data_IF_978068122351
#
_entry.id   IF_978068122351
#
_cell.length_a   1.000
_cell.length_b   1.000
_cell.length_c   1.000
_cell.angle_alpha   90.00
_cell.angle_beta   90.00
_cell.angle_gamma   90.00
#
_symmetry.space_group_name_H-M   'P 1'
#
loop_
_entity.id
_entity.type
_entity.pdbx_description
1 polymer ?
#
# COMPACT_ATOMS: atom_id res chain seq x y z
N UNK A 1 52.09 -4.90 27.70
CA UNK A 1 51.91 -4.08 26.91
C UNK A 1 52.78 -3.55 25.60
N UNK A 2 52.08 -3.84 24.58
CA UNK A 2 53.27 -3.61 23.50
C UNK A 2 54.35 -2.67 23.09
N UNK A 3 55.54 -3.13 23.09
CA UNK A 3 56.55 -1.75 23.96
C UNK A 3 56.18 -1.16 22.42
N UNK A 4 56.72 0.57 22.80
CA UNK A 4 56.64 1.91 21.98
C UNK A 4 57.55 2.38 21.68
N UNK A 5 58.04 3.24 20.28
CA UNK A 5 58.81 4.30 20.55
C UNK A 5 60.16 3.31 19.71
N UNK A 6 61.45 3.90 20.66
CA UNK A 6 62.78 3.18 20.89
C UNK A 6 62.74 1.56 21.11
N UNK A 7 61.95 1.34 22.31
CA UNK A 7 61.84 0.27 22.68
C UNK A 7 61.26 -0.89 21.73
N UNK A 8 60.21 -0.32 20.83
CA UNK A 8 59.81 -1.46 19.27
C UNK A 8 60.45 -1.52 18.42
N UNK A 9 61.66 -0.87 18.52
CA UNK A 9 62.79 -0.68 17.11
C UNK A 9 63.81 -1.59 17.59
N UNK A 10 64.19 -1.81 19.13
CA UNK A 10 64.84 -2.38 19.57
C UNK A 10 64.25 -4.27 19.75
N UNK A 11 63.01 -3.75 19.80
CA UNK A 11 62.55 -6.09 19.90
C UNK A 11 62.15 -6.11 18.93
N UNK A 12 61.98 -5.21 17.63
CA UNK A 12 61.78 -5.68 16.60
C UNK A 12 62.70 -6.37 15.61
N UNK A 13 64.31 -6.10 16.53
CA UNK A 13 65.41 -6.80 15.87
C UNK A 13 65.20 -8.34 15.95
N UNK A 14 64.24 -8.60 16.64
CA UNK A 14 64.77 -10.15 17.42
C UNK A 14 63.26 -10.69 16.74
N UNK A 15 63.74 -12.08 15.91
CA UNK A 15 62.92 -12.58 14.68
C UNK A 15 61.48 -13.29 15.99
N UNK A 16 61.96 -13.56 17.06
CA UNK A 16 59.96 -14.18 17.57
C UNK A 16 59.32 -12.88 17.91
N UNK A 17 59.97 -12.18 18.22
CA UNK A 17 59.13 -10.45 18.49
C UNK A 17 58.41 -10.05 17.12
N UNK A 18 58.71 -10.13 15.93
CA UNK A 18 58.53 -9.53 14.52
C UNK A 18 57.26 -10.57 14.40
N UNK A 19 57.72 -12.22 14.22
CA UNK A 19 57.03 -13.02 14.03
C UNK A 19 55.58 -12.71 14.67
N UNK A 20 55.93 -12.81 16.11
CA UNK A 20 54.28 -12.51 17.00
C UNK A 20 53.25 -11.18 16.47
N UNK A 21 54.26 -9.99 16.43
CA UNK A 21 53.45 -8.78 15.98
C UNK A 21 53.10 -8.75 14.57
N UNK A 22 53.60 -9.47 13.73
CA UNK A 22 53.03 -9.70 12.44
C UNK A 22 51.55 -10.58 12.24
N UNK A 23 51.83 -11.27 13.16
CA UNK A 23 50.71 -12.63 13.06
C UNK A 23 49.24 -11.36 14.10
N UNK A 24 49.68 -10.77 14.85
CA UNK A 24 48.69 -9.64 15.77
C UNK A 24 48.22 -8.71 14.74
N UNK A 25 49.22 -8.16 13.76
CA UNK A 25 48.93 -6.90 12.65
C UNK A 25 48.04 -7.63 11.30
N UNK A 26 47.83 -9.16 11.33
CA UNK A 26 47.47 -9.87 10.33
C UNK A 26 46.12 -10.22 10.90
N UNK A 27 45.99 -10.40 11.64
CA UNK A 27 44.47 -10.56 12.35
C UNK A 27 43.53 -9.60 12.86
N UNK A 28 44.41 -8.38 13.14
CA UNK A 28 43.81 -6.93 13.16
C UNK A 28 43.35 -6.43 11.70
N UNK A 29 44.22 -6.28 10.24
CA UNK A 29 43.69 -6.36 9.03
C UNK A 29 42.91 -7.72 8.67
N UNK A 30 42.58 -8.31 9.27
CA UNK A 30 41.08 -9.40 8.85
C UNK A 30 39.99 -9.12 9.53
N UNK A 31 40.18 -8.61 10.89
CA UNK A 31 38.62 -8.14 11.48
C UNK A 31 38.56 -6.69 10.46
N UNK A 32 39.28 -5.78 10.46
CA UNK A 32 39.17 -4.65 9.40
C UNK A 32 38.43 -4.78 8.34
N UNK A 33 38.70 -6.17 7.57
CA UNK A 33 38.63 -6.48 6.31
C UNK A 33 36.98 -6.62 6.55
N UNK A 34 36.80 -8.02 6.94
CA UNK A 34 35.78 -8.02 7.20
C UNK A 34 34.26 -7.61 8.01
N UNK A 35 35.16 -5.85 8.57
CA UNK A 35 34.15 -5.22 8.79
C UNK A 35 33.89 -4.14 7.91
N UNK A 36 35.16 -3.84 6.64
CA UNK A 36 34.61 -3.45 5.67
C UNK A 36 33.75 -4.28 4.60
N UNK A 37 33.95 -5.18 4.26
CA UNK A 37 33.28 -6.33 3.45
C UNK A 37 32.41 -6.61 3.90
N UNK A 38 31.55 -6.79 5.07
CA UNK A 38 29.89 -6.48 5.77
C UNK A 38 29.34 -5.27 4.98
N UNK A 39 30.05 -4.12 4.98
CA UNK A 39 29.50 -2.82 5.21
C UNK A 39 29.43 -2.65 3.42
N UNK A 40 30.32 -2.68 2.41
CA UNK A 40 30.29 -2.99 0.83
C UNK A 40 31.22 -3.75 0.64
N UNK A 41 30.61 -4.91 0.38
CA UNK A 41 31.13 -6.06 -0.78
C UNK A 41 32.05 -5.78 -1.31
N UNK A 42 32.01 -4.74 -2.45
CA UNK A 42 33.22 -4.40 -3.08
C UNK A 42 34.52 -3.45 -3.01
N UNK A 43 34.67 -3.23 -1.57
CA UNK A 43 35.45 -2.60 -1.06
C UNK A 43 36.63 -3.32 -0.02
N UNK A 44 37.17 -4.58 -0.02
CA UNK A 44 37.75 -4.91 0.45
C UNK A 44 39.01 -4.32 1.17
N UNK A 45 39.79 -4.57 2.42
CA UNK A 45 41.31 -3.86 2.42
C UNK A 45 41.88 -5.12 1.86
N UNK A 46 42.07 -6.06 2.00
CA UNK A 46 42.48 -7.16 1.32
C UNK A 46 42.92 -6.94 -0.30
N UNK A 47 42.37 -5.95 -0.95
CA UNK A 47 42.53 -5.47 -2.66
C UNK A 47 43.07 -4.37 -2.47
N UNK A 48 43.64 -3.51 -1.67
CA UNK A 48 44.50 -2.42 -1.66
C UNK A 48 45.79 -2.43 -1.99
N UNK A 49 46.39 -2.02 -2.53
CA UNK A 49 47.83 -2.29 -3.33
C UNK A 49 49.06 -2.16 -1.86
N UNK A 50 48.80 -1.10 -1.04
CA UNK A 50 49.39 -0.35 0.03
C UNK A 50 48.61 0.21 1.35
N UNK A 51 49.29 0.40 2.46
CA UNK A 51 48.87 0.64 3.56
C UNK A 51 48.00 2.08 3.40
N UNK A 52 48.91 2.67 2.56
CA UNK A 52 47.80 3.99 2.30
C UNK A 52 46.42 4.07 1.87
N UNK A 53 46.43 3.08 0.78
CA UNK A 53 45.17 2.60 -0.28
C UNK A 53 44.19 1.73 1.05
N UNK A 54 44.71 1.06 1.78
CA UNK A 54 43.59 0.26 3.33
C UNK A 54 43.48 1.26 4.28
N UNK A 55 44.15 2.89 4.36
CA UNK A 55 43.30 3.71 5.08
C UNK A 55 42.71 4.51 4.75
N UNK A 56 42.50 4.62 3.05
CA UNK A 56 41.76 5.66 2.24
C UNK A 56 39.95 4.83 2.16
N UNK A 57 40.27 3.64 2.61
CA UNK A 57 39.22 2.84 1.93
C UNK A 57 38.56 2.81 3.29
N UNK A 58 39.05 2.63 5.01
CA UNK A 58 38.47 2.52 6.06
C UNK A 58 38.02 3.70 6.51
N UNK A 59 38.81 5.02 6.25
CA UNK A 59 37.87 6.17 6.35
C UNK A 59 37.06 6.50 5.84
N UNK A 60 36.57 6.05 3.92
CA UNK A 60 35.78 6.44 3.07
C UNK A 60 34.18 5.57 3.77
N UNK A 61 34.43 4.03 4.32
CA UNK A 61 33.80 3.34 5.16
C UNK A 61 33.53 3.67 6.29
N UNK A 62 34.05 4.30 7.05
CA UNK A 62 33.93 5.23 8.63
C UNK A 62 33.11 6.05 8.15
N UNK A 63 33.06 7.37 7.07
CA UNK A 63 32.01 8.41 6.75
C UNK A 63 30.87 7.81 6.14
N UNK A 64 30.90 6.90 5.12
CA UNK A 64 29.50 6.18 4.94
C UNK A 64 28.72 5.63 6.23
N UNK A 65 29.57 5.17 7.04
CA UNK A 65 28.60 4.69 8.34
C UNK A 65 28.44 6.30 9.42
N UNK A 66 29.00 7.29 9.42
CA UNK A 66 28.62 8.13 10.06
C UNK A 66 27.46 9.07 9.58
N UNK A 67 27.54 8.79 7.86
CA UNK A 67 26.41 9.48 7.32
C UNK A 67 24.73 8.71 7.52
N UNK A 68 25.25 7.56 7.32
CA UNK A 68 23.66 6.69 7.54
C UNK A 68 23.61 6.65 9.18
N UNK A 69 24.13 7.09 10.40
CA UNK A 69 23.84 7.21 11.46
C UNK A 69 23.06 8.83 11.44
N UNK A 70 23.69 9.69 11.01
CA UNK A 70 23.32 10.95 10.45
C UNK A 70 21.49 11.08 9.99
N UNK A 71 21.89 10.52 9.12
CA UNK A 71 20.40 10.37 8.52
C UNK A 71 19.14 9.38 9.10
N UNK A 72 19.40 8.48 9.58
CA UNK A 72 18.68 7.82 10.76
C UNK A 72 18.41 8.41 11.64
N UNK A 73 19.36 8.87 12.53
CA UNK A 73 18.82 10.11 13.53
C UNK A 73 17.97 11.43 13.45
N UNK A 74 18.62 12.00 11.96
CA UNK A 74 17.19 12.64 11.41
C UNK A 74 15.89 12.32 11.22
N UNK A 75 15.84 10.86 11.01
CA UNK A 75 14.63 10.48 10.63
C UNK A 75 13.61 9.95 11.69
N UNK A 76 14.72 9.74 13.26
CA UNK A 76 13.52 9.95 14.19
C UNK A 76 13.21 10.80 14.72
N UNK A 77 14.58 12.44 14.98
CA UNK A 77 13.50 13.83 14.97
C UNK A 77 12.79 13.96 14.45
N UNK A 78 12.40 13.44 13.24
CA UNK A 78 11.45 14.29 11.94
C UNK A 78 10.50 13.60 12.69
N UNK A 79 9.73 12.10 12.90
CA UNK A 79 8.97 11.62 13.55
C UNK A 79 8.32 11.72 14.84
N UNK A 80 9.34 12.26 15.47
CA UNK A 80 9.34 12.56 16.79
C UNK A 80 8.07 13.92 16.99
N UNK A 81 8.94 15.05 15.83
CA UNK A 81 8.49 16.42 15.73
C UNK A 81 7.30 16.15 14.92
N UNK A 82 6.88 15.00 14.05
CA UNK A 82 5.33 15.26 13.47
C UNK A 82 4.52 14.85 14.08
N UNK A 83 4.84 13.72 15.70
CA UNK A 83 4.11 12.83 16.59
C UNK A 83 3.96 14.33 17.33
N UNK A 84 4.63 15.51 18.06
CA UNK A 84 4.27 16.34 18.67
C UNK A 84 2.99 17.54 17.45
N UNK A 85 3.36 18.01 16.80
CA UNK A 85 2.82 18.53 15.22
C UNK A 85 1.27 18.09 15.52
N UNK A 86 1.18 16.90 15.34
CA UNK A 86 -0.01 16.25 15.63
C UNK A 86 -0.75 16.03 16.45
N UNK A 87 -0.17 15.95 17.88
CA UNK A 87 -0.83 16.02 19.00
C UNK A 87 -1.10 17.37 19.98
N UNK A 88 -0.38 17.98 19.20
CA UNK A 88 -1.37 19.98 19.64
C UNK A 88 -1.86 20.19 18.42
N UNK A 89 -2.54 19.64 16.58
CA UNK A 89 -3.69 19.48 16.27
C UNK A 89 -4.89 18.71 16.73
N UNK A 90 -4.41 18.09 16.98
CA UNK A 90 -5.31 17.26 17.96
C UNK A 90 -5.82 17.97 19.44
N UNK A 91 -4.97 18.41 20.05
CA UNK A 91 -5.74 19.59 21.26
C UNK A 91 -6.28 21.03 20.92
N UNK A 92 -6.08 21.37 19.71
CA UNK A 92 -6.97 22.29 18.91
C UNK A 92 -8.56 22.12 18.48
N UNK A 93 -8.86 21.37 18.00
CA UNK A 93 -9.89 20.71 17.65
C UNK A 93 -11.26 20.83 18.91
N UNK A 94 -10.83 21.02 20.03
CA UNK A 94 -11.63 21.33 21.47
C UNK A 94 -12.43 22.95 21.87
N UNK A 95 -12.32 23.67 20.40
CA UNK A 95 -12.43 24.96 20.73
C UNK A 95 -13.18 25.74 19.61
N UNK A 96 -14.58 25.34 19.07
CA UNK A 96 -15.60 26.04 18.29
C UNK A 96 -14.71 27.60 18.07
N UNK A 97 -14.68 28.18 16.64
CA UNK A 97 -15.15 29.39 16.23
C UNK A 97 -14.08 30.05 15.50
N UNK A 98 -14.40 30.72 14.30
CA UNK A 98 -13.68 31.71 13.66
C UNK A 98 -12.05 31.90 13.02
N UNK A 99 -12.46 31.58 11.89
CA UNK A 99 -11.55 32.09 10.45
C UNK A 99 -11.03 32.53 9.88
N UNK A 100 -10.30 32.09 8.88
CA UNK A 100 -9.40 32.61 8.14
C UNK A 100 -7.71 33.00 8.23
N UNK A 101 -7.32 31.89 7.64
CA UNK A 101 -6.06 32.16 7.10
C UNK A 101 -5.30 31.21 6.30
N UNK A 102 -5.98 30.74 5.28
CA UNK A 102 -5.32 29.49 4.56
C UNK A 102 -3.34 29.75 4.59
N UNK A 103 -2.84 29.05 5.54
CA UNK A 103 -1.82 28.92 5.35
C UNK A 103 -1.15 28.14 3.89
N UNK A 104 -0.69 28.81 3.62
CA UNK A 104 0.00 28.03 2.35
C UNK A 104 0.71 26.91 2.55
N UNK A 105 -0.12 25.76 2.62
CA UNK A 105 0.61 24.30 2.52
C UNK A 105 2.02 24.93 1.74
N UNK A 106 3.28 24.90 2.78
CA UNK A 106 4.09 24.75 1.56
C UNK A 106 4.45 23.25 1.03
N UNK A 107 4.74 23.61 -0.52
CA UNK A 107 4.58 22.77 -1.24
C UNK A 107 6.03 21.57 -0.81
N UNK A 108 7.12 22.22 0.33
CA UNK A 108 8.27 21.55 0.90
C UNK A 108 8.10 20.61 1.60
N UNK A 109 6.80 20.23 2.69
CA UNK A 109 6.25 19.39 3.41
C UNK A 109 5.56 18.24 2.90
N UNK A 110 5.29 18.41 1.77
CA UNK A 110 4.47 17.33 0.81
C UNK A 110 5.35 16.37 0.22
N UNK A 111 6.19 16.74 -0.41
CA UNK A 111 7.08 15.85 -1.03
C UNK A 111 7.80 14.40 0.25
N UNK A 112 7.65 14.67 1.54
CA UNK A 112 8.29 14.32 2.68
C UNK A 112 7.40 12.99 3.21
N UNK A 113 5.91 13.16 3.17
CA UNK A 113 4.87 12.59 4.08
C UNK A 113 5.39 10.94 3.53
N UNK A 114 5.43 10.40 3.97
CA UNK A 114 5.87 8.71 4.08
C UNK A 114 4.62 7.90 4.79
N UNK A 115 3.47 7.68 4.76
CA UNK A 115 2.25 7.55 5.35
C UNK A 115 2.96 6.08 5.49
N UNK A 116 3.51 5.38 5.34
CA UNK A 116 4.20 3.81 6.19
C UNK A 116 4.42 4.10 7.09
N UNK A 117 5.31 5.60 7.51
CA UNK A 117 5.70 5.66 8.96
C UNK A 117 4.72 5.80 10.30
N UNK A 118 3.64 5.74 9.67
CA UNK A 118 2.30 5.83 10.81
C UNK A 118 1.72 4.55 10.38
N UNK A 119 2.08 3.97 9.72
CA UNK A 119 1.18 2.48 9.83
C UNK A 119 1.40 1.86 11.34
N UNK A 120 0.34 0.84 11.36
CA UNK A 120 0.87 0.06 12.73
C UNK A 120 1.44 -1.47 12.54
N UNK A 121 1.56 -1.63 11.49
CA UNK A 121 2.38 -2.40 11.19
C UNK A 121 3.45 -2.11 10.16
N UNK A 122 4.75 -2.81 10.81
CA UNK A 122 5.51 -2.63 10.07
C UNK A 122 6.07 -2.95 8.38
N UNK A 123 6.59 -2.43 7.73
CA UNK A 123 6.53 -2.91 6.29
C UNK A 123 8.03 -3.84 5.84
N UNK A 124 7.38 -5.05 6.15
CA UNK A 124 8.97 -6.09 5.74
C UNK A 124 8.75 -6.56 4.18
N UNK A 125 10.11 -6.30 3.56
CA UNK A 125 10.68 -6.36 2.05
C UNK A 125 11.56 -7.15 2.41
N UNK A 126 11.71 -8.20 2.89
CA UNK A 126 12.57 -9.30 2.91
C UNK A 126 12.51 -10.16 2.30
N UNK A 127 13.31 -10.89 1.65
CA UNK A 127 12.94 -12.29 0.15
C UNK A 127 12.09 -13.11 0.88
N UNK A 128 12.74 -13.52 1.68
CA UNK A 128 12.21 -15.13 2.75
C UNK A 128 11.23 -15.05 3.61
N UNK A 129 10.58 -14.11 3.71
CA UNK A 129 8.92 -13.73 4.22
C UNK A 129 8.26 -14.08 3.57
N UNK A 130 7.34 -15.76 3.77
CA UNK A 130 6.37 -15.61 3.17
C UNK A 130 4.97 -14.79 3.68
N UNK A 131 4.10 -14.48 2.41
CA UNK A 131 2.83 -13.79 2.45
C UNK A 131 1.95 -14.31 3.91
N UNK A 132 1.43 -13.60 4.96
CA UNK A 132 0.42 -13.94 5.91
C UNK A 132 -0.49 -13.10 5.60
N UNK A 133 -1.59 -14.03 5.79
CA UNK A 133 -3.08 -13.04 5.35
C UNK A 133 -3.37 -11.58 6.93
N UNK A 134 -3.72 -11.14 6.53
CA UNK A 134 -4.14 -10.13 7.58
C UNK A 134 -5.49 -10.29 8.15
N UNK A 135 -6.54 -11.19 7.39
CA UNK A 135 -7.69 -11.29 7.70
C UNK A 135 -8.03 -11.99 9.60
N UNK A 136 -8.15 -11.53 10.34
CA UNK A 136 -9.05 -11.57 11.43
C UNK A 136 -10.11 -12.34 11.81
N UNK A 137 -10.79 -12.07 10.84
CA UNK A 137 -12.55 -12.82 11.29
C UNK A 137 -12.85 -13.04 9.56
N UNK A 138 -13.70 -14.06 9.36
CA UNK A 138 -13.89 -15.13 8.21
C UNK A 138 -15.57 -14.51 8.44
N UNK A 139 -15.80 -13.71 8.00
CA UNK A 139 -17.46 -13.60 7.45
C UNK A 139 -17.94 -14.17 6.34
N UNK A 140 -19.26 -14.84 6.31
CA UNK A 140 -19.38 -15.62 5.34
C UNK A 140 -18.97 -16.77 4.89
N UNK A 141 -18.22 -17.20 6.04
CA UNK A 141 -17.81 -18.34 6.28
C UNK A 141 -18.69 -20.21 5.81
N UNK A 142 -18.11 -20.74 4.96
CA UNK A 142 -18.69 -21.78 4.74
C UNK A 142 -17.32 -22.71 5.31
N UNK A 143 -16.03 -22.84 5.50
CA UNK A 143 -15.31 -23.20 6.70
C UNK A 143 -14.50 -22.47 7.55
N UNK A 144 -14.49 -22.90 8.44
CA UNK A 144 -13.67 -22.31 9.92
C UNK A 144 -12.52 -21.40 9.27
N UNK A 145 -11.86 -20.85 9.82
CA UNK A 145 -10.57 -20.29 9.22
C UNK A 145 -9.52 -20.99 9.96
N UNK A 146 -8.72 -21.71 9.13
CA UNK A 146 -7.59 -22.62 9.44
C UNK A 146 -6.48 -21.71 9.97
N UNK A 147 -5.67 -22.19 10.87
CA UNK A 147 -4.54 -21.35 11.24
C UNK A 147 -3.50 -21.48 10.65
N UNK A 148 -3.22 -22.87 9.92
CA UNK A 148 -1.67 -23.34 9.76
C UNK A 148 -1.57 -23.74 8.27
N UNK A 149 -2.21 -22.69 7.39
CA UNK A 149 -2.18 -22.74 5.80
C UNK A 149 -1.94 -21.57 5.19
N UNK A 150 -0.37 -21.11 5.92
CA UNK A 150 0.15 -19.28 5.63
C UNK A 150 0.11 -19.10 4.30
N UNK A 151 -0.25 -20.22 3.21
CA UNK A 151 0.25 -19.92 1.70
C UNK A 151 -1.36 -20.15 0.96
N UNK A 152 -2.49 -20.66 1.36
CA UNK A 152 -3.50 -20.64 0.97
C UNK A 152 -4.29 -19.60 1.19
N UNK A 153 -5.56 -19.01 -0.28
CA UNK A 153 -6.09 -17.92 0.25
C UNK A 153 -7.30 -18.53 1.09
N UNK A 154 -7.30 -17.67 1.94
CA UNK A 154 -8.48 -18.30 3.46
C UNK A 154 -9.91 -18.33 2.44
N UNK A 155 -10.45 -17.71 1.57
CA UNK A 155 -12.02 -17.79 1.27
C UNK A 155 -11.31 -19.15 -0.60
N UNK A 156 -10.73 -19.55 -0.86
CA UNK A 156 -10.43 -20.62 -1.70
C UNK A 156 -11.33 -21.69 -1.67
N UNK A 157 -11.86 -22.05 -0.80
CA UNK A 157 -13.08 -23.31 -0.83
C UNK A 157 -14.34 -22.14 -1.10
N UNK A 158 -14.41 -21.58 -0.65
CA UNK A 158 -16.01 -20.74 -0.78
C UNK A 158 -15.82 -20.35 -2.36
N UNK A 159 -14.60 -20.20 -2.91
CA UNK A 159 -14.51 -19.37 -4.37
C UNK A 159 -14.47 -20.64 -5.24
N UNK A 160 -14.73 -22.05 -4.98
CA UNK A 160 -14.17 -23.18 -5.56
C UNK A 160 -16.08 -23.41 -5.46
N UNK A 161 -16.48 -23.95 -4.29
CA UNK A 161 -18.00 -24.20 -4.45
C UNK A 161 -18.77 -23.16 -4.64
N UNK A 162 -18.77 -21.94 -4.93
CA UNK A 162 -19.56 -20.46 -5.67
C UNK A 162 -20.29 -21.17 -6.48
N UNK A 163 -21.98 -21.76 -6.86
CA UNK A 163 -22.55 -21.97 -7.98
C UNK A 163 -23.06 -20.02 -8.21
N UNK A 164 -23.15 -19.59 -9.11
CA UNK A 164 -23.97 -18.45 -9.73
C UNK A 164 -25.68 -18.67 -9.45
N UNK A 165 -26.06 -17.52 -9.09
CA UNK A 165 -27.39 -17.90 -9.18
C UNK A 165 -28.35 -17.48 -10.20
N UNK A 166 -29.47 -18.38 -10.33
CA UNK A 166 -30.06 -18.13 -11.29
C UNK A 166 -30.77 -16.89 -12.02
N UNK A 167 -31.18 -16.18 -10.78
CA UNK A 167 -30.86 -14.45 -11.41
C UNK A 167 -29.76 -13.96 -12.19
N UNK A 168 -28.59 -14.63 -11.50
CA UNK A 168 -27.66 -13.51 -13.06
C UNK A 168 -27.15 -14.34 -14.11
N UNK A 169 -27.75 -15.70 -14.15
CA UNK A 169 -27.65 -16.08 -15.29
C UNK A 169 -28.80 -16.08 -16.41
N UNK A 170 -29.47 -14.76 -15.97
CA UNK A 170 -30.74 -14.57 -16.97
C UNK A 170 -30.14 -12.97 -17.08
N UNK A 171 -30.42 -12.76 -18.57
CA UNK A 171 -30.49 -11.75 -19.34
C UNK A 171 -31.91 -10.49 -19.14
N UNK A 172 -31.33 -9.53 -19.02
CA UNK A 172 -32.24 -8.33 -18.22
C UNK A 172 -31.68 -6.74 -18.91
N UNK A 173 -32.87 -6.38 -18.49
CA UNK A 173 -32.52 -4.66 -19.14
C UNK A 173 -31.72 -4.24 -18.05
N UNK A 174 -30.69 -2.49 -18.47
CA UNK A 174 -29.65 -2.71 -17.84
C UNK A 174 -30.30 -1.51 -16.77
N UNK A 175 -29.84 -1.44 -15.94
CA UNK A 175 -30.30 0.09 -14.87
C UNK A 175 -29.20 0.85 -14.96
N UNK A 176 -29.59 2.06 -16.19
CA UNK A 176 -29.62 3.15 -16.14
C UNK A 176 -28.82 3.63 -15.13
N UNK A 177 -27.42 4.03 -14.76
CA UNK A 177 -26.88 4.70 -13.97
C UNK A 177 -27.76 6.30 -13.62
N UNK A 178 -27.12 6.64 -12.68
CA UNK A 178 -27.92 8.44 -12.16
C UNK A 178 -26.72 9.28 -12.64
N UNK A 179 -27.02 10.65 -12.86
CA UNK A 179 -26.57 11.21 -13.16
C UNK A 179 -25.73 11.47 -12.50
N UNK A 180 -24.16 11.52 -12.76
CA UNK A 180 -23.12 12.52 -11.44
C UNK A 180 -23.43 13.67 -10.67
N UNK A 181 -24.36 14.46 -11.08
CA UNK A 181 -24.79 15.79 -10.19
C UNK A 181 -25.64 15.09 -9.14
N UNK A 182 -26.21 14.27 -9.47
CA UNK A 182 -27.45 13.70 -8.54
C UNK A 182 -27.12 12.72 -7.40
N UNK A 183 -25.96 12.35 -7.56
CA UNK A 183 -25.49 10.87 -7.21
C UNK A 183 -24.64 11.26 -5.86
N UNK A 184 -24.75 11.18 -4.73
CA UNK A 184 -23.96 11.54 -3.64
C UNK A 184 -22.61 11.22 -3.80
N UNK A 185 -21.97 11.34 -2.98
CA UNK A 185 -20.46 11.07 -2.62
C UNK A 185 -19.90 11.13 -1.65
N UNK A 186 -19.62 10.55 -1.04
CA UNK A 186 -18.79 10.01 0.51
C UNK A 186 -17.17 9.63 0.44
N UNK A 187 -16.88 10.89 1.51
CA UNK A 187 -15.00 10.26 1.51
C UNK A 187 -15.42 9.91 3.07
N UNK A 188 -14.77 8.15 3.36
CA UNK A 188 -14.84 7.70 4.11
C UNK A 188 -13.14 7.49 4.51
N UNK A 189 -12.84 8.44 5.98
CA UNK A 189 -11.40 8.50 6.36
C UNK A 189 -11.28 8.09 7.51
N UNK A 190 -13.15 7.85 8.43
CA UNK A 190 -13.25 7.17 10.09
C UNK A 190 -13.58 6.05 10.10
N UNK A 191 -13.42 5.52 11.44
CA UNK A 191 -13.85 3.99 11.81
C UNK A 191 -15.68 4.18 11.76
N UNK A 192 -15.63 5.08 12.07
CA UNK A 192 -17.18 5.29 12.63
C UNK A 192 -18.23 5.81 10.95
N UNK A 193 -17.52 6.41 9.98
CA UNK A 193 -18.18 6.43 8.76
C UNK A 193 -18.08 4.80 7.90
N UNK A 194 -16.86 4.34 7.80
CA UNK A 194 -16.67 3.13 7.70
C UNK A 194 -18.10 1.97 7.96
N UNK A 195 -18.28 2.02 9.09
CA UNK A 195 -18.87 1.37 9.77
C UNK A 195 -20.59 1.75 9.41
N UNK A 196 -20.83 3.02 9.06
CA UNK A 196 -22.07 3.55 8.72
C UNK A 196 -22.31 2.98 7.14
N UNK A 197 -21.00 3.73 6.48
CA UNK A 197 -21.08 2.67 5.41
C UNK A 197 -21.29 1.43 5.22
N UNK A 198 -20.62 0.16 5.77
CA UNK A 198 -20.89 -0.66 5.72
C UNK A 198 -22.58 -1.05 6.02
N UNK A 199 -22.96 -0.92 7.09
CA UNK A 199 -24.51 -0.75 7.55
C UNK A 199 -25.29 -0.49 6.64
N UNK A 200 -25.08 0.59 5.95
CA UNK A 200 -25.98 1.03 4.68
C UNK A 200 -25.65 0.75 3.87
N UNK A 201 -24.75 0.38 3.06
CA UNK A 201 -24.71 -0.67 2.01
C UNK A 201 -25.26 -2.37 2.17
N UNK A 202 -24.84 -2.79 3.26
CA UNK A 202 -25.99 -4.16 3.77
C UNK A 202 -27.33 -3.76 4.01
N UNK A 203 -28.15 -2.79 4.99
CA UNK A 203 -29.52 -2.63 4.53
C UNK A 203 -30.24 -1.95 3.38
N UNK A 204 -29.49 -1.44 2.77
CA UNK A 204 -29.88 -1.26 1.05
C UNK A 204 -29.68 -2.64 -0.04
N UNK A 205 -29.09 -3.67 0.68
CA UNK A 205 -29.07 -4.94 -0.05
C UNK A 205 -30.61 -6.16 0.69
N UNK A 206 -30.22 -5.62 1.52
CA UNK A 206 -31.60 -6.65 2.67
C UNK A 206 -32.72 -5.93 2.63
N UNK A 207 -33.14 -4.60 2.09
CA UNK A 207 -34.66 -4.09 1.72
C UNK A 207 -35.02 -4.83 0.60
N UNK A 208 -33.60 -4.88 -0.28
CA UNK A 208 -33.90 -4.83 -1.92
C UNK A 208 -34.30 -6.11 -1.83
N UNK A 209 -34.45 -7.17 -1.14
CA UNK A 209 -34.68 -8.98 -1.14
C UNK A 209 -34.14 -9.47 -2.27
N UNK A 210 -34.58 -10.84 -1.99
CA UNK A 210 -33.92 -11.52 -3.16
C UNK A 210 -34.37 -11.78 -4.89
N UNK A 211 -34.77 -9.80 -5.03
CA UNK A 211 -35.52 -10.07 -6.44
C UNK A 211 -34.46 -8.94 -6.80
N UNK A 212 -33.69 -8.41 -6.16
CA UNK A 212 -32.78 -7.29 -6.92
C UNK A 212 -31.03 -7.74 -6.98
N UNK A 213 -30.91 -7.09 -8.46
CA UNK A 213 -29.26 -7.35 -8.61
C UNK A 213 -28.44 -6.78 -8.16
N UNK A 214 -27.74 -6.92 -6.66
CA UNK A 214 -27.35 -6.78 -5.47
C UNK A 214 -26.01 -7.14 -6.00
N UNK A 215 -25.18 -5.28 -6.19
CA UNK A 215 -23.68 -5.66 -6.77
C UNK A 215 -23.54 -4.33 -6.38
N UNK A 216 -21.87 -4.27 -6.32
CA UNK A 216 -20.60 -3.17 -6.24
C UNK A 216 -19.75 -3.03 -7.29
N UNK A 217 -19.90 -1.88 -7.83
CA UNK A 217 -18.86 -1.50 -8.42
C UNK A 217 -17.49 -1.15 -7.31
N UNK A 218 -16.42 -1.94 -8.00
CA UNK A 218 -15.21 -1.45 -7.05
C UNK A 218 -14.11 -1.56 -7.73
N UNK A 219 -13.07 -0.32 -7.07
CA UNK A 219 -11.44 -0.25 -8.03
C UNK A 219 -10.60 0.47 -7.00
N UNK A 220 -9.30 0.03 -6.89
CA UNK A 220 -8.39 0.94 -6.00
C UNK A 220 -7.05 1.29 -7.26
N UNK A 221 -6.80 2.27 -6.18
CA UNK A 221 -6.12 3.38 -6.18
C UNK A 221 -4.12 3.01 -5.43
N UNK A 222 -3.43 2.64 -6.22
CA UNK A 222 -2.23 2.57 -5.14
C UNK A 222 -1.13 3.17 -5.42
N UNK A 223 -0.21 3.60 -4.70
CA UNK A 223 1.46 4.21 -4.92
C UNK A 223 2.40 2.72 -5.09
N UNK A 224 3.09 2.84 -6.29
CA UNK A 224 3.91 2.07 -6.53
C UNK A 224 5.56 2.83 -6.78
N UNK A 225 5.30 4.33 -6.44
CA UNK A 225 6.68 4.91 -6.86
C UNK A 225 7.69 4.61 -6.04
N UNK A 226 6.68 4.79 -4.68
CA UNK A 226 7.20 5.47 -2.90
C UNK A 226 7.42 4.66 -2.07
N UNK A 227 6.76 2.93 -2.51
CA UNK A 227 7.15 1.50 -1.78
C UNK A 227 7.16 0.64 -2.69
N UNK A 228 8.38 -0.52 -2.27
CA UNK A 228 8.63 -1.33 -2.68
C UNK A 228 7.55 -2.26 -3.47
N UNK A 229 6.67 -2.76 -2.58
CA UNK A 229 5.93 -3.82 -2.74
C UNK A 229 4.65 -2.89 -3.53
N UNK A 230 4.40 -1.59 -3.29
CA UNK A 230 3.38 -0.56 -3.45
C UNK A 230 2.62 -0.28 -2.40
N UNK A 231 1.53 0.56 -2.17
CA UNK A 231 0.52 0.82 -1.16
C UNK A 231 -1.05 1.29 -1.91
N UNK A 232 -1.96 0.46 -0.91
CA UNK A 232 -3.06 1.33 -1.47
C UNK A 232 -3.37 2.14 -0.95
N UNK A 233 -4.18 2.99 -1.71
CA UNK A 233 -4.76 4.47 -1.03
C UNK A 233 -5.74 5.04 -1.04
N UNK A 234 -6.48 4.72 -2.39
CA UNK A 234 -7.97 5.12 -2.27
C UNK A 234 -8.80 3.68 -2.56
N UNK A 235 -9.56 3.34 -1.65
CA UNK A 235 -10.41 2.41 -2.60
C UNK A 235 -12.01 3.26 -2.65
N UNK A 236 -12.35 2.82 -3.83
CA UNK A 236 -13.50 3.66 -4.29
C UNK A 236 -14.46 1.79 -4.43
N UNK A 237 -15.68 2.20 -3.88
CA UNK A 237 -17.13 1.62 -3.89
C UNK A 237 -18.73 2.33 -4.84
N UNK A 238 -19.28 1.81 -5.27
CA UNK A 238 -20.25 2.59 -6.36
C UNK A 238 -21.20 1.39 -5.88
N UNK A 239 -22.49 2.00 -5.31
CA UNK A 239 -23.89 0.90 -5.65
C UNK A 239 -24.63 1.44 -6.47
N UNK A 240 -25.72 1.17 -6.80
CA UNK A 240 -27.11 2.05 -7.52
C UNK A 240 -27.29 3.32 -7.27
N UNK A 241 -27.23 3.62 -6.11
CA UNK A 241 -27.80 5.09 -5.47
C UNK A 241 -26.28 6.13 -4.92
N UNK A 242 -25.49 5.39 -4.99
CA UNK A 242 -24.19 6.26 -4.39
C UNK A 242 -22.81 5.84 -4.44
N UNK A 243 -22.07 6.87 -4.35
CA UNK A 243 -20.36 6.43 -4.41
C UNK A 243 -19.66 6.59 -3.24
N UNK A 244 -19.03 6.24 -3.38
CA UNK A 244 -17.86 6.09 -1.72
C UNK A 244 -16.26 5.99 -2.24
N UNK A 245 -15.60 6.83 -1.75
CA UNK A 245 -14.13 7.29 -1.60
C UNK A 245 -13.42 7.16 -0.43
N UNK A 246 -12.82 5.70 -0.02
CA UNK A 246 -12.31 5.15 1.22
C UNK A 246 -10.80 5.27 1.41
N UNK A 247 -9.97 6.51 2.16
CA UNK A 247 -8.69 6.27 2.38
C UNK A 247 -8.29 5.01 2.61
N UNK A 248 -8.05 4.42 1.98
CA UNK A 248 -7.14 3.31 2.39
C UNK A 248 -5.78 3.14 2.87
N UNK A 249 -5.11 4.80 3.46
CA UNK A 249 -4.38 4.64 4.04
C UNK A 249 -4.35 4.93 5.59
N UNK A 250 -5.34 5.74 5.91
CA UNK A 250 -5.95 5.97 7.31
C UNK A 250 -6.35 4.74 7.46
N UNK A 251 -7.70 4.38 7.00
CA UNK A 251 -8.28 2.64 7.58
C UNK A 251 -7.54 1.63 7.43
N UNK A 252 -6.41 1.54 7.13
CA UNK A 252 -5.64 0.40 6.67
C UNK A 252 -5.73 -0.73 7.54
N UNK A 253 -5.86 -0.77 8.53
CA UNK A 253 -6.24 -1.32 9.36
C UNK A 253 -7.51 -1.94 9.72
N UNK A 254 -8.75 -1.45 9.25
CA UNK A 254 -9.88 -1.97 10.08
C UNK A 254 -10.52 -2.21 8.92
N UNK A 255 -10.05 -2.21 7.57
CA UNK A 255 -10.65 -2.01 5.97
C UNK A 255 -10.97 -3.74 5.90
N UNK A 256 -10.24 -4.51 6.64
CA UNK A 256 -10.99 -5.79 6.62
C UNK A 256 -12.51 -5.94 6.83
N UNK A 257 -13.03 -5.12 7.78
CA UNK A 257 -14.73 -5.17 8.22
C UNK A 257 -15.13 -5.17 6.77
N UNK A 258 -14.84 -4.64 5.71
CA UNK A 258 -15.43 -4.57 4.78
C UNK A 258 -15.84 -6.28 3.80
N UNK A 259 -15.14 -7.43 4.30
CA UNK A 259 -15.34 -8.71 3.78
C UNK A 259 -16.56 -8.96 4.18
N UNK A 260 -17.38 -8.22 5.09
CA UNK A 260 -18.59 -8.66 5.40
C UNK A 260 -19.43 -9.07 4.23
N UNK A 261 -19.52 -7.30 3.21
CA UNK A 261 -19.68 -6.83 2.00
C UNK A 261 -19.00 -8.09 0.58
N UNK A 262 -17.75 -7.96 0.73
CA UNK A 262 -16.99 -8.55 -0.64
C UNK A 262 -16.43 -9.90 -0.37
N UNK A 263 -17.18 -10.48 0.43
CA UNK A 263 -17.23 -12.20 0.94
C UNK A 263 -18.61 -12.85 1.10
N UNK A 264 -19.47 -11.73 0.81
CA UNK A 264 -20.98 -12.04 0.56
C UNK A 264 -21.25 -12.43 -0.95
N UNK A 265 -21.84 -14.32 -1.01
CA UNK A 265 -22.11 -14.25 -2.13
C UNK A 265 -23.27 -13.97 -2.83
N UNK A 266 -23.97 -13.53 -1.93
CA UNK A 266 -25.42 -12.52 -2.56
C UNK A 266 -25.01 -11.19 -3.18
N UNK A 267 -23.93 -10.41 -2.90
CA UNK A 267 -23.60 -9.05 -3.79
C UNK A 267 -22.08 -9.61 -4.37
N UNK A 268 -23.03 -9.22 -5.97
CA UNK A 268 -21.66 -9.23 -6.71
C UNK A 268 -20.67 -7.77 -6.91
N UNK A 269 -19.21 -8.38 -7.28
CA UNK A 269 -18.46 -7.14 -7.04
C UNK A 269 -18.05 -7.28 -8.35
N UNK A 270 -18.38 -5.75 -8.86
CA UNK A 270 -18.20 -5.93 -10.51
C UNK A 270 -16.94 -4.50 -10.31
N UNK A 271 -15.59 -5.40 -10.90
CA UNK A 271 -14.37 -4.82 -11.23
C UNK A 271 -14.07 -4.57 -13.15
N UNK A 272 -12.99 -3.95 -13.05
CA UNK A 272 -12.70 -3.89 -14.29
C UNK A 272 -11.10 -3.89 -14.11
N UNK A 273 -10.43 -5.32 -14.83
CA UNK A 273 -9.22 -5.75 -14.50
C UNK A 273 -8.79 -5.84 -13.50
N UNK A 274 -9.51 -6.87 -12.57
CA UNK A 274 -9.47 -6.58 -11.11
C UNK A 274 -8.08 -7.25 -10.80
N UNK A 275 -7.49 -7.98 -11.62
CA UNK A 275 -5.74 -8.62 -10.80
C UNK A 275 -5.10 -8.09 -10.09
N UNK A 276 -4.68 -7.03 -10.52
CA UNK A 276 -4.25 -6.45 -9.69
C UNK A 276 -4.58 -5.58 -8.13
N UNK A 277 -5.91 -5.03 -8.57
CA UNK A 277 -6.38 -4.89 -7.14
C UNK A 277 -7.07 -6.15 -6.12
N UNK A 278 -6.97 -7.30 -6.76
CA UNK A 278 -7.07 -8.02 -5.51
C UNK A 278 -6.35 -8.58 -4.90
N UNK A 279 -4.58 -8.60 -5.56
CA UNK A 279 -3.36 -8.82 -4.87
C UNK A 279 -3.18 -8.29 -4.03
N UNK A 280 -3.39 -6.56 -4.21
CA UNK A 280 -3.80 -5.08 -3.29
C UNK A 280 -4.32 -5.45 -2.45
N UNK A 281 -5.23 -6.02 -2.32
CA UNK A 281 -6.70 -5.67 -1.49
C UNK A 281 -6.44 -6.99 -0.36
N UNK A 282 -5.69 -8.18 -0.91
CA UNK A 282 -5.30 -9.18 0.00
C UNK A 282 -4.07 -8.61 1.09
N UNK A 283 -3.16 -8.51 -0.21
CA UNK A 283 -1.99 -7.56 1.09
C UNK A 283 -1.55 -6.55 1.63
N UNK A 284 -2.22 -5.22 1.21
CA UNK A 284 -2.69 -4.48 2.11
C UNK A 284 -3.62 -4.21 2.81
N UNK A 285 -5.21 -4.78 2.76
CA UNK A 285 -6.33 -4.68 3.82
C UNK A 285 -6.88 -5.87 3.81
N UNK A 286 -6.41 -7.03 3.87
CA UNK A 286 -6.75 -8.16 3.99
C UNK A 286 -8.18 -8.62 3.59
N UNK A 287 -8.55 -8.10 2.62
CA UNK A 287 -10.22 -8.33 1.91
C UNK A 287 -9.64 -9.05 1.00
N UNK A 288 -11.06 -9.88 1.03
CA UNK A 288 -11.17 -11.05 0.25
C UNK A 288 -12.24 -11.23 -0.50
N UNK A 289 -12.28 -11.55 -1.64
CA UNK A 289 -13.59 -11.44 -2.87
C UNK A 289 -14.28 -12.87 -3.27
N UNK A 290 -15.69 -12.90 -2.44
CA UNK A 290 -16.50 -13.92 -3.40
C UNK A 290 -17.55 -13.39 -4.14
N UNK A 291 -17.82 -14.62 -4.97
CA UNK A 291 -18.72 -13.65 -6.15
C UNK A 291 -18.41 -12.30 -7.13
N UNK A 292 -17.06 -12.49 -7.51
CA UNK A 292 -16.30 -11.45 -8.55
C UNK A 292 -16.93 -11.63 -9.78
N UNK A 293 -17.21 -10.78 -10.66
CA UNK A 293 -17.41 -10.49 -11.88
C UNK A 293 -16.57 -9.19 -12.27
N UNK A 294 -15.62 -9.87 -13.33
CA UNK A 294 -14.55 -8.68 -14.33
C UNK A 294 -15.08 -8.73 -15.50
N UNK A 295 -15.48 -7.26 -15.80
CA UNK A 295 -15.73 -6.68 -17.09
C UNK A 295 -14.69 -6.73 -18.26
N UNK A 296 -13.57 -6.56 -17.79
CA UNK A 296 -12.56 -6.33 -19.06
C UNK A 296 -11.93 -8.58 -19.64
N UNK A 297 -12.50 -9.43 -18.06
CA UNK A 297 -12.58 -10.68 -18.92
C UNK A 297 -13.70 -10.57 -19.56
N UNK A 298 -14.87 -10.52 -19.37
CA UNK A 298 -16.38 -10.48 -20.64
C UNK A 298 -15.89 -9.62 -21.80
N UNK A 299 -15.65 -8.61 -21.83
CA UNK A 299 -14.82 -7.54 -22.98
C UNK A 299 -13.97 -8.57 -24.03
N UNK A 300 -13.72 -9.58 -23.65
CA UNK A 300 -12.35 -10.24 -24.39
C UNK A 300 -13.48 -11.91 -24.85
N UNK A 301 -14.40 -12.08 -24.33
CA UNK A 301 -15.01 -12.89 -24.45
C UNK A 301 -16.40 -12.51 -25.87
N UNK A 302 -16.73 -11.51 -25.40
CA UNK A 302 -17.56 -10.99 -26.60
C UNK A 302 -16.63 -10.61 -27.83
N UNK A 303 -15.37 -10.22 -27.69
CA UNK A 303 -14.13 -9.93 -29.06
C UNK A 303 -14.91 -7.98 -28.74
N UNK A 304 -15.02 -7.67 -28.00
CA UNK A 304 -14.67 -5.77 -27.61
C UNK A 304 -13.84 -6.17 -27.02
N UNK A 305 -12.67 -5.42 -27.76
CA UNK A 305 -11.23 -4.92 -27.49
C UNK A 305 -11.67 -3.63 -26.97
N UNK A 306 -12.33 -3.09 -25.81
CA UNK A 306 -12.26 -1.54 -25.22
C UNK A 306 -11.60 -1.56 -24.16
N UNK A 307 -10.97 -0.34 -24.30
CA UNK A 307 -10.24 0.15 -23.19
C UNK A 307 -11.38 0.62 -22.53
N UNK A 308 -11.21 0.92 -20.80
CA UNK A 308 -12.08 1.36 -19.73
C UNK A 308 -12.53 2.80 -20.31
N UNK A 309 -11.76 3.69 -20.74
CA UNK A 309 -12.50 4.75 -21.63
C UNK A 309 -13.38 4.52 -23.22
N UNK A 310 -13.00 3.83 -23.54
CA UNK A 310 -13.87 3.32 -24.75
C UNK A 310 -15.12 2.18 -24.33
N UNK A 311 -15.08 1.88 -23.57
CA UNK A 311 -16.64 1.35 -22.24
C UNK A 311 -17.08 2.35 -22.51
N UNK A 312 -16.62 3.51 -21.49
CA UNK A 312 -17.60 4.87 -21.28
C UNK A 312 -18.05 5.34 -22.16
N UNK A 313 -16.99 6.09 -23.15
CA UNK A 313 -17.48 6.44 -24.16
C UNK A 313 -18.13 5.87 -25.07
N UNK A 314 -18.41 4.20 -25.42
CA UNK A 314 -19.61 3.50 -25.81
C UNK A 314 -21.02 3.38 -25.54
N UNK A 315 -20.75 3.06 -24.22
CA UNK A 315 -22.05 2.46 -23.84
C UNK A 315 -22.36 3.21 -22.60
N UNK A 316 -21.82 4.51 -21.93
CA UNK A 316 -22.44 5.82 -21.02
C UNK A 316 -22.38 6.69 -21.97
N UNK A 317 -21.76 7.13 -23.12
CA UNK A 317 -22.15 8.72 -23.32
C UNK A 317 -20.91 9.50 -22.67
N UNK A 318 -20.10 8.97 -22.33
CA UNK A 318 -18.68 9.80 -21.43
C UNK A 318 -17.64 9.51 -21.88
N UNK A 319 -17.52 10.37 -22.25
CA UNK A 319 -16.05 11.16 -23.21
C UNK A 319 -14.93 11.15 -21.89
N UNK A 320 -13.96 10.62 -21.43
CA UNK A 320 -12.89 10.98 -20.82
C UNK A 320 -11.61 12.12 -21.31
N UNK A 321 -11.61 13.39 -21.12
CA UNK A 321 -11.27 14.15 -21.75
C UNK A 321 -9.63 13.92 -21.41
N UNK A 322 -8.97 13.84 -22.76
CA UNK A 322 -7.13 13.25 -22.65
C UNK A 322 -6.48 13.94 -21.95
N UNK A 323 -6.93 15.24 -21.29
CA UNK A 323 -6.09 15.70 -19.94
C UNK A 323 -6.20 14.75 -18.87
N UNK A 324 -7.30 13.91 -18.72
CA UNK A 324 -7.19 13.43 -17.43
C UNK A 324 -6.14 11.94 -17.66
N UNK A 325 -5.48 11.74 -18.11
CA UNK A 325 -5.11 10.19 -18.24
C UNK A 325 -3.29 10.51 -17.07
N UNK A 326 -2.89 11.97 -17.21
CA UNK A 326 -2.06 12.27 -15.82
C UNK A 326 -2.62 11.89 -14.19
N UNK A 327 -3.78 12.00 -14.40
CA UNK A 327 -4.55 11.81 -13.13
C UNK A 327 -3.94 10.05 -12.46
N UNK A 328 -4.14 9.37 -13.68
CA UNK A 328 -3.66 7.74 -13.65
C UNK A 328 -2.35 7.58 -12.60
N UNK A 329 -1.47 8.50 -12.90
CA UNK A 329 0.08 8.23 -12.41
C UNK A 329 -0.11 9.48 -11.49
N UNK A 330 -1.20 10.29 -10.72
CA UNK A 330 -0.98 11.31 -10.08
C UNK A 330 0.06 10.64 -8.49
N UNK A 331 0.24 11.29 -7.45
CA UNK A 331 0.14 10.79 -6.25
C UNK A 331 -1.19 10.68 -5.37
N UNK A 332 -1.61 9.95 -5.55
CA UNK A 332 -2.62 9.36 -4.31
C UNK A 332 -2.14 8.92 -2.82
N UNK A 333 -1.09 9.58 -2.53
CA UNK A 333 -0.93 9.65 -1.09
C UNK A 333 -1.29 11.16 -0.16
N UNK A 334 -1.52 11.93 -1.59
CA UNK A 334 -1.62 13.08 -0.70
C UNK A 334 -2.96 13.61 -0.23
N UNK A 335 -3.25 14.18 0.70
CA UNK A 335 -4.54 14.55 1.00
C UNK A 335 -4.20 16.03 1.72
N UNK A 336 -5.80 16.79 2.05
CA UNK A 336 -6.80 16.22 1.38
C UNK A 336 -6.50 15.91 -0.34
N UNK A 337 -7.61 14.78 -0.66
CA UNK A 337 -7.86 15.14 -2.34
C UNK A 337 -8.18 16.53 -3.18
N UNK A 338 -7.15 16.10 -4.29
CA UNK A 338 -7.38 17.57 -5.04
C UNK A 338 -9.00 16.80 -5.63
N UNK A 339 -9.63 18.14 -6.05
CA UNK A 339 -11.29 17.55 -6.53
C UNK A 339 -11.10 16.52 -7.94
N UNK A 340 -9.92 17.55 -8.98
CA UNK A 340 -9.63 16.54 -9.93
C UNK A 340 -9.65 15.12 -9.90
N UNK A 341 -8.78 14.54 -8.81
CA UNK A 341 -8.74 13.09 -8.35
C UNK A 341 -9.79 12.84 -7.87
N UNK A 342 -10.52 13.27 -6.87
CA UNK A 342 -11.67 12.76 -6.07
C UNK A 342 -13.08 12.78 -7.21
N UNK A 343 -12.71 13.51 -8.65
CA UNK A 343 -13.54 13.00 -9.82
C UNK A 343 -13.26 11.87 -10.55
N UNK A 344 -12.15 11.72 -10.88
CA UNK A 344 -11.50 10.69 -11.30
C UNK A 344 -11.67 9.64 -10.92
N UNK A 345 -11.32 9.37 -9.69
CA UNK A 345 -11.48 7.99 -9.34
C UNK A 345 -13.28 7.40 -8.86
N UNK A 346 -13.95 8.58 -8.50
CA UNK A 346 -15.01 8.65 -8.65
C UNK A 346 -15.90 7.96 -10.20
N UNK A 347 -15.30 8.21 -11.42
CA UNK A 347 -15.59 7.18 -12.71
C UNK A 347 -15.40 6.35 -12.65
N UNK A 348 -13.82 5.22 -11.89
CA UNK A 348 -13.60 4.20 -12.17
C UNK A 348 -14.84 3.37 -11.56
N UNK A 349 -15.60 3.24 -10.84
CA UNK A 349 -16.55 2.95 -9.98
C UNK A 349 -18.24 2.95 -10.63
N UNK A 350 -18.34 4.28 -10.86
CA UNK A 350 -19.82 4.87 -10.78
C UNK A 350 -20.81 4.30 -11.87
N UNK A 351 -19.86 3.83 -13.00
CA UNK A 351 -20.78 2.82 -14.38
C UNK A 351 -20.63 1.54 -14.63
N UNK A 352 -19.65 0.88 -13.78
CA UNK A 352 -19.37 -0.44 -13.26
C UNK A 352 -20.73 -1.00 -13.32
N UNK A 353 -21.72 -1.10 -12.32
CA UNK A 353 -23.07 -1.51 -12.40
C UNK A 353 -23.44 -1.74 -13.51
N UNK A 354 -23.70 -0.85 -14.49
CA UNK A 354 -24.33 -0.17 -15.84
C UNK A 354 -23.76 -1.09 -16.67
N UNK A 355 -22.10 -1.29 -16.83
CA UNK A 355 -21.22 -1.86 -17.62
C UNK A 355 -21.70 -3.44 -17.57
N UNK A 356 -22.30 -3.92 -16.41
CA UNK A 356 -22.17 -5.36 -15.58
C UNK A 356 -23.30 -5.66 -16.34
N UNK A 357 -24.60 -5.08 -16.33
CA UNK A 357 -26.00 -5.55 -16.63
C UNK A 357 -26.01 -5.51 -18.42
#
# INVERSE_FOLDING_TARGET
KLPTGTDFRFYSSYSSFRGETQKLSQRILEMLDHMCGFMNSKQKLANAKDSIEKREIFEDISDHCFEQIDISLDQIRSLQKNKELKKNEDKIIGTKEQRSKRKEWSSKSLRTLRPQTEFFDDIDNSINTPFKSKLLKKPNSLQKLQSESQLKNPYAFEIDQFKYYKWQLKRREPIMYRPLKETAIYWVNTTAQLTEMIDHIVSEFELSGNNKFNGIGVDLRYDNIHSYQGMSCVLQISTRSEDFLIDALELRRVLQQLNIIFTNPNIVKVFYQSKQHLLALQRDLGIYVVNLFDIYESTKIIKLTFSFSSLLSHFCNYHQHQQHSYLEFSDWRMRPLRLELTQYARIQTHYLLYLWD
#
